data_IF_683571551173
#
_entry.id   IF_683571551173
#
_cell.length_a   1.000
_cell.length_b   1.000
_cell.length_c   1.000
_cell.angle_alpha   90.00
_cell.angle_beta   90.00
_cell.angle_gamma   90.00
#
_symmetry.space_group_name_H-M   'P 1'
#
loop_
_entity.id
_entity.type
_entity.pdbx_description
1 polymer ?
#
# COMPACT_ATOMS: atom_id res chain seq x y z
N UNK A 1 1.82 28.08 14.35
CA UNK A 1 3.47 28.31 13.70
C UNK A 1 4.36 27.85 14.14
N UNK A 2 4.49 26.38 14.59
CA UNK A 2 6.40 25.79 14.91
C UNK A 2 7.31 26.71 14.63
N UNK A 3 8.15 27.70 15.44
CA UNK A 3 9.07 28.44 15.27
C UNK A 3 10.31 26.88 15.24
N UNK A 4 10.55 27.27 13.72
CA UNK A 4 11.89 26.10 12.75
C UNK A 4 12.66 26.85 14.03
N UNK A 5 13.16 25.66 14.72
CA UNK A 5 14.47 25.78 15.40
C UNK A 5 15.64 26.37 14.89
N UNK A 6 16.40 27.84 15.40
CA UNK A 6 17.38 28.15 14.52
C UNK A 6 18.35 27.40 13.72
N UNK A 7 18.47 25.99 13.93
CA UNK A 7 19.33 25.26 13.50
C UNK A 7 18.85 24.95 12.32
N UNK A 8 17.28 25.02 12.30
CA UNK A 8 16.49 24.09 11.21
C UNK A 8 16.65 25.25 10.25
N UNK A 9 16.71 26.24 10.63
CA UNK A 9 16.39 27.80 9.86
C UNK A 9 17.80 27.96 8.76
N UNK A 10 19.29 27.50 9.67
CA UNK A 10 20.17 27.94 9.52
C UNK A 10 20.60 26.21 8.58
N UNK A 11 20.33 25.41 8.49
CA UNK A 11 20.27 24.00 7.39
C UNK A 11 19.51 24.22 6.14
N UNK A 12 18.48 24.85 6.74
CA UNK A 12 17.57 24.96 5.01
C UNK A 12 18.32 26.35 4.57
N UNK A 13 18.97 27.35 5.06
CA UNK A 13 19.16 28.25 4.48
C UNK A 13 21.16 27.92 4.14
N UNK A 14 21.38 26.87 4.39
CA UNK A 14 22.76 26.95 4.02
C UNK A 14 22.67 25.80 2.78
N UNK A 15 21.20 25.20 2.56
CA UNK A 15 20.77 24.70 0.82
C UNK A 15 21.49 25.67 -0.27
N UNK A 16 20.80 27.05 0.04
CA UNK A 16 20.78 28.23 -0.63
C UNK A 16 22.36 28.71 -1.03
N UNK A 17 22.76 28.93 0.34
CA UNK A 17 24.43 29.66 0.33
C UNK A 17 25.41 28.24 0.17
N UNK A 18 25.17 27.43 -0.29
CA UNK A 18 25.87 26.56 -0.51
C UNK A 18 26.49 26.11 -2.07
N UNK A 19 27.90 27.28 -2.47
CA UNK A 19 28.30 27.22 -3.80
C UNK A 19 28.75 25.10 -4.06
N UNK A 20 27.71 25.14 -5.45
CA UNK A 20 27.84 23.72 -5.74
C UNK A 20 28.94 23.42 -6.34
N UNK A 21 29.99 22.65 -5.13
CA UNK A 21 31.31 21.63 -5.73
C UNK A 21 31.75 21.68 -7.16
N UNK A 22 32.94 21.19 -7.75
CA UNK A 22 33.07 20.80 -9.02
C UNK A 22 32.27 19.62 -9.80
N UNK A 23 32.22 18.80 -9.18
CA UNK A 23 31.47 17.95 -10.14
C UNK A 23 29.85 18.26 -10.07
N UNK A 24 29.20 18.96 -9.18
CA UNK A 24 27.85 19.56 -9.21
C UNK A 24 28.15 19.96 -10.43
N UNK A 25 28.99 21.15 -10.52
CA UNK A 25 29.26 21.95 -11.42
C UNK A 25 29.58 21.91 -12.91
N UNK A 26 30.38 20.55 -12.92
CA UNK A 26 30.15 19.75 -14.11
C UNK A 26 28.75 18.98 -14.39
N UNK A 27 28.04 18.21 -13.41
CA UNK A 27 26.78 18.11 -13.99
C UNK A 27 25.88 19.15 -14.20
N UNK A 28 25.60 19.66 -13.94
CA UNK A 28 24.83 21.32 -14.17
C UNK A 28 25.14 21.45 -15.65
N UNK A 29 26.43 21.37 -15.94
CA UNK A 29 26.88 21.88 -17.22
C UNK A 29 26.48 20.74 -18.16
N UNK A 30 26.71 19.78 -17.90
CA UNK A 30 26.23 18.36 -18.64
C UNK A 30 24.42 18.31 -19.42
N UNK A 31 24.00 18.81 -18.22
CA UNK A 31 22.23 17.99 -17.79
C UNK A 31 21.77 18.85 -16.55
N UNK A 32 21.69 20.32 -17.06
CA UNK A 32 21.26 20.86 -15.47
C UNK A 32 19.69 20.60 -15.36
N UNK A 33 19.13 19.91 -16.63
CA UNK A 33 17.53 19.27 -15.93
C UNK A 33 17.57 18.46 -14.62
N UNK A 34 18.25 17.91 -14.95
CA UNK A 34 18.53 16.60 -13.40
C UNK A 34 18.12 17.08 -12.23
N UNK A 35 18.96 18.54 -12.22
CA UNK A 35 18.93 19.14 -10.57
C UNK A 35 18.29 20.01 -10.70
N UNK A 36 17.67 20.78 -12.08
CA UNK A 36 17.04 21.80 -11.86
C UNK A 36 15.55 21.67 -11.89
N UNK A 37 14.97 20.50 -12.42
CA UNK A 37 13.89 19.94 -12.97
C UNK A 37 13.47 19.95 -14.06
N UNK A 38 12.39 19.53 -15.01
CA UNK A 38 12.71 19.33 -16.74
C UNK A 38 11.69 20.59 -17.04
N UNK A 39 11.63 21.93 -16.70
CA UNK A 39 10.13 22.73 -17.23
C UNK A 39 10.93 23.51 -16.30
N UNK A 40 12.53 24.04 -15.70
CA UNK A 40 12.43 25.47 -15.22
C UNK A 40 13.99 25.88 -15.76
N UNK A 41 13.91 26.62 -16.02
CA UNK A 41 15.42 27.45 -16.83
C UNK A 41 16.34 27.22 -16.06
N UNK A 42 17.55 26.99 -16.31
CA UNK A 42 18.41 27.20 -15.12
C UNK A 42 19.00 28.34 -14.31
N UNK A 43 19.00 29.70 -15.38
CA UNK A 43 20.02 30.38 -14.94
C UNK A 43 18.53 31.35 -14.22
N UNK A 44 17.63 31.28 -14.84
CA UNK A 44 16.13 31.62 -13.95
C UNK A 44 16.09 30.80 -12.11
N UNK A 45 16.33 29.74 -12.43
CA UNK A 45 16.42 29.18 -10.61
C UNK A 45 17.73 29.13 -9.77
N UNK A 46 18.69 29.98 -10.85
CA UNK A 46 19.97 30.31 -10.01
C UNK A 46 19.97 31.63 -9.66
N UNK A 47 19.21 32.44 -10.60
CA UNK A 47 19.11 33.62 -9.81
C UNK A 47 17.92 34.35 -9.07
N UNK A 48 17.04 32.99 -8.50
CA UNK A 48 15.84 33.29 -7.63
C UNK A 48 16.60 32.53 -6.35
N UNK A 49 17.63 31.38 -6.67
CA UNK A 49 17.84 30.58 -5.30
C UNK A 49 19.22 32.13 -4.97
N UNK A 50 19.70 33.11 -5.11
CA UNK A 50 20.27 34.04 -4.68
C UNK A 50 19.46 34.96 -4.23
N UNK A 51 18.51 35.48 -4.84
CA UNK A 51 17.12 36.33 -4.29
C UNK A 51 17.29 35.88 -2.80
N UNK A 52 16.43 34.52 -2.86
CA UNK A 52 16.05 33.52 -1.31
C UNK A 52 16.99 34.03 -0.37
N UNK A 53 18.79 33.34 -1.73
CA UNK A 53 19.99 33.87 0.04
C UNK A 53 19.97 35.73 0.58
N UNK A 54 19.18 36.54 -0.73
CA UNK A 54 19.95 37.53 0.14
C UNK A 54 18.49 37.79 0.68
N UNK A 55 17.79 37.44 0.49
CA UNK A 55 16.05 37.95 1.44
C UNK A 55 16.40 37.05 2.94
N UNK A 56 16.93 35.82 2.94
CA UNK A 56 17.49 35.03 4.21
C UNK A 56 18.52 36.27 4.81
N UNK A 57 19.53 36.83 4.57
CA UNK A 57 20.42 37.63 4.76
C UNK A 57 19.67 38.99 5.91
N UNK A 58 18.53 39.84 4.61
CA UNK A 58 17.99 40.36 5.55
C UNK A 58 17.00 39.96 6.52
N UNK A 59 16.93 38.90 6.81
CA UNK A 59 15.97 38.47 7.92
C UNK A 59 17.05 38.22 8.86
N UNK A 60 16.86 39.84 10.16
CA UNK A 60 17.30 38.90 11.30
C UNK A 60 17.19 37.77 12.05
N UNK A 61 17.88 37.49 12.97
CA UNK A 61 18.06 36.15 13.90
C UNK A 61 16.49 36.89 14.30
N UNK A 62 15.74 36.05 14.79
CA UNK A 62 14.43 35.70 15.84
C UNK A 62 15.24 36.18 17.19
N UNK A 63 14.39 37.28 18.04
CA UNK A 63 14.65 37.23 18.97
C UNK A 63 14.48 36.53 20.51
N UNK A 64 15.13 35.72 20.49
CA UNK A 64 15.42 34.68 21.40
C UNK A 64 14.84 35.51 23.01
N UNK A 65 13.87 35.45 23.57
CA UNK A 65 13.15 35.86 24.51
C UNK A 65 13.06 34.20 25.45
N UNK A 66 14.28 34.26 26.48
CA UNK A 66 14.30 33.57 27.65
C UNK A 66 12.81 33.32 27.85
N UNK A 67 12.84 32.14 27.94
CA UNK A 67 11.58 31.19 28.31
C UNK A 67 11.70 30.61 29.49
N UNK A 68 11.16 31.01 31.42
CA UNK A 68 11.66 30.52 32.23
C UNK A 68 11.50 28.74 31.48
N UNK A 69 12.41 27.81 32.32
CA UNK A 69 12.62 26.52 32.53
C UNK A 69 11.08 26.04 32.88
N UNK A 70 9.90 25.46 32.36
CA UNK A 70 8.59 25.66 32.75
C UNK A 70 8.78 23.91 33.41
N UNK A 71 8.38 23.35 34.21
CA UNK A 71 8.31 21.67 34.99
C UNK A 71 7.33 21.68 34.74
N UNK A 72 6.06 22.13 33.58
CA UNK A 72 5.23 21.78 33.60
C UNK A 72 5.12 21.64 31.66
N UNK A 73 4.18 20.21 31.49
CA UNK A 73 4.22 20.38 30.01
C UNK A 73 3.97 22.05 29.46
N UNK A 74 4.54 22.28 28.37
CA UNK A 74 4.14 23.31 27.65
C UNK A 74 2.79 23.97 27.25
N UNK A 75 1.98 25.01 28.35
CA UNK A 75 1.06 25.49 28.42
C UNK A 75 0.93 25.82 26.49
N UNK A 76 0.03 24.88 25.93
CA UNK A 76 0.10 24.89 24.57
C UNK A 76 -1.42 26.20 24.99
N UNK A 77 -1.54 27.06 24.15
CA UNK A 77 -2.38 28.45 23.98
C UNK A 77 -4.06 27.34 23.92
N UNK A 78 -4.37 27.29 25.51
CA UNK A 78 -5.64 26.53 25.68
C UNK A 78 -6.78 27.11 24.65
N UNK A 79 -7.41 26.37 23.54
CA UNK A 79 -8.81 26.98 23.18
C UNK A 79 -9.61 27.91 23.87
N UNK A 80 -9.90 29.24 23.48
CA UNK A 80 -10.33 29.85 24.22
C UNK A 80 -11.77 29.45 23.96
N UNK A 81 -12.42 28.89 25.23
CA UNK A 81 -13.86 28.45 25.16
C UNK A 81 -14.55 29.72 25.74
N UNK A 82 -16.06 29.90 25.10
CA UNK A 82 -17.03 30.78 25.06
C UNK A 82 -17.31 30.15 27.01
N UNK A 83 -17.65 31.12 27.47
CA UNK A 83 -18.08 30.78 28.96
C UNK A 83 -19.37 30.20 29.21
N UNK A 84 -19.63 29.23 30.46
CA UNK A 84 -21.14 28.23 30.00
C UNK A 84 -22.43 28.86 30.74
N UNK A 85 -22.06 30.37 30.48
CA UNK A 85 -23.32 31.17 30.83
C UNK A 85 -24.32 31.37 29.83
N UNK A 86 -25.79 31.06 29.63
CA UNK A 86 -26.72 31.23 29.02
C UNK A 86 -26.98 32.67 28.40
N UNK A 87 -26.90 32.90 27.03
CA UNK A 87 -27.59 34.56 26.43
C UNK A 87 -28.41 35.12 27.17
N UNK A 88 -29.55 34.45 27.71
CA UNK A 88 -30.63 35.37 28.54
C UNK A 88 -29.90 35.66 29.97
N UNK A 89 -29.17 35.09 30.61
CA UNK A 89 -28.44 35.44 31.91
C UNK A 89 -27.46 36.44 31.30
N UNK A 90 -27.00 36.36 30.43
CA UNK A 90 -26.01 37.35 30.10
C UNK A 90 -26.88 39.22 29.65
N UNK A 91 -27.82 38.70 28.80
CA UNK A 91 -29.03 39.93 28.22
C UNK A 91 -29.35 40.32 29.53
N UNK A 92 -30.21 39.64 30.64
CA UNK A 92 -30.69 40.15 31.91
C UNK A 92 -29.40 40.93 32.96
N UNK A 93 -28.25 40.53 32.79
CA UNK A 93 -27.19 41.06 33.50
C UNK A 93 -26.90 42.22 32.65
N UNK A 94 -27.27 42.26 31.43
CA UNK A 94 -26.66 44.04 30.74
C UNK A 94 -27.56 45.07 31.04
N UNK A 95 -28.97 44.48 30.63
CA UNK A 95 -30.20 45.10 31.03
C UNK A 95 -30.32 45.86 32.56
N UNK A 96 -29.56 45.13 33.56
CA UNK A 96 -29.58 45.45 34.93
C UNK A 96 -28.61 46.02 35.15
N UNK A 97 -27.34 46.18 34.84
CA UNK A 97 -25.92 47.15 34.58
C UNK A 97 -26.42 48.08 34.16
N UNK A 98 -26.90 48.22 33.04
CA UNK A 98 -27.61 49.38 32.25
C UNK A 98 -28.79 49.98 32.71
N UNK A 99 -29.23 49.70 33.98
CA UNK A 99 -30.68 49.97 34.40
C UNK A 99 -30.00 51.04 35.48
N UNK A 100 -31.34 51.66 35.94
CA UNK A 100 -31.15 53.19 37.04
C UNK A 100 -30.80 52.19 38.29
N UNK A 101 -31.73 50.67 38.45
CA UNK A 101 -31.20 49.77 39.40
C UNK A 101 -29.53 49.69 39.75
N UNK A 102 -29.32 49.60 38.97
CA UNK A 102 -27.32 49.28 39.10
C UNK A 102 -26.80 50.78 39.81
N UNK A 103 -27.72 51.75 39.60
CA UNK A 103 -27.15 53.20 40.25
C UNK A 103 -27.57 53.09 41.22
N UNK A 104 -28.44 52.69 41.95
CA UNK A 104 -29.14 52.66 43.14
C UNK A 104 -28.53 51.68 44.01
N UNK A 105 -28.12 50.25 43.40
CA UNK A 105 -26.76 49.71 43.96
C UNK A 105 -25.85 49.86 44.49
N UNK A 106 -25.40 50.84 43.55
CA UNK A 106 -23.84 51.64 44.12
C UNK A 106 -23.97 52.66 44.80
N UNK A 107 -25.05 53.35 45.38
CA UNK A 107 -25.46 54.53 46.22
C UNK A 107 -25.74 53.42 47.65
N UNK A 108 -26.36 52.07 47.57
CA UNK A 108 -26.63 51.65 49.46
C UNK A 108 -25.03 50.87 49.24
N UNK A 109 -24.29 50.79 48.70
CA UNK A 109 -22.70 49.98 49.19
C UNK A 109 -22.08 50.93 50.12
N UNK A 110 -21.65 50.35 50.95
CA UNK A 110 -21.24 50.75 52.30
C UNK A 110 -19.46 51.27 51.80
N UNK A 111 -19.65 53.12 52.28
CA UNK A 111 -18.66 53.59 51.45
C UNK A 111 -17.27 52.98 52.97
N UNK A 112 -16.21 52.48 52.67
CA UNK A 112 -14.94 52.35 53.38
C UNK A 112 -14.09 53.75 53.99
N UNK A 113 -13.83 53.97 55.45
CA UNK A 113 -13.44 54.64 56.13
C UNK A 113 -12.10 55.18 55.17
N UNK A 114 -12.02 56.44 54.80
CA UNK A 114 -10.97 57.20 54.08
C UNK A 114 -11.02 57.02 52.66
N UNK A 115 -11.97 56.65 52.33
CA UNK A 115 -12.04 57.07 50.34
C UNK A 115 -13.09 58.07 50.35
N UNK A 116 -12.55 59.44 49.73
CA UNK A 116 -13.42 60.09 49.36
C UNK A 116 -14.33 60.20 48.21
N UNK A 117 -15.74 60.51 48.59
CA UNK A 117 -17.55 59.57 47.76
C UNK A 117 -16.81 60.32 46.16
N UNK A 118 -16.21 60.93 45.41
CA UNK A 118 -15.26 61.12 44.07
C UNK A 118 -14.70 59.70 43.72
N UNK A 119 -14.10 59.10 44.77
CA UNK A 119 -13.17 58.14 44.37
C UNK A 119 -13.84 56.42 44.63
N UNK A 120 -15.19 55.98 45.71
CA UNK A 120 -15.63 55.67 45.89
C UNK A 120 -16.71 55.76 44.13
N UNK A 121 -17.22 57.16 43.80
CA UNK A 121 -18.04 56.44 42.12
C UNK A 121 -17.00 55.98 41.31
N UNK A 122 -15.46 56.48 41.18
CA UNK A 122 -14.93 56.27 40.08
C UNK A 122 -14.59 54.90 40.13
N UNK A 123 -14.74 54.02 41.39
CA UNK A 123 -14.63 52.48 41.11
C UNK A 123 -15.70 51.69 41.15
N UNK A 124 -16.66 52.23 41.67
CA UNK A 124 -18.19 51.95 40.98
C UNK A 124 -17.93 51.74 39.47
N UNK A 125 -17.65 52.67 39.44
CA UNK A 125 -17.72 52.69 37.37
C UNK A 125 -16.59 51.79 36.97
N UNK A 126 -15.64 51.86 37.17
CA UNK A 126 -14.52 50.92 36.86
C UNK A 126 -14.33 49.50 37.46
N UNK A 127 -15.89 48.95 38.04
CA UNK A 127 -16.42 47.92 37.87
C UNK A 127 -17.43 47.41 37.29
N UNK A 128 -18.11 48.49 37.24
CA UNK A 128 -19.24 48.51 36.37
C UNK A 128 -18.93 48.24 34.88
N UNK A 129 -17.96 48.83 34.43
CA UNK A 129 -17.30 48.72 33.19
C UNK A 129 -16.87 47.46 32.50
N UNK A 130 -16.13 46.73 34.14
CA UNK A 130 -15.28 45.87 33.71
C UNK A 130 -16.51 44.48 33.56
N UNK A 131 -17.57 45.07 34.23
CA UNK A 131 -18.49 43.76 34.11
C UNK A 131 -19.17 43.72 33.09
N UNK A 132 -19.52 45.34 32.30
CA UNK A 132 -19.96 45.10 31.01
C UNK A 132 -19.10 44.64 30.08
N UNK A 133 -17.56 44.96 30.13
CA UNK A 133 -16.27 44.27 28.98
C UNK A 133 -16.65 43.11 29.07
N UNK A 134 -16.88 42.15 30.22
CA UNK A 134 -16.79 41.07 30.56
C UNK A 134 -18.30 40.15 29.70
N UNK A 135 -19.30 40.94 29.54
CA UNK A 135 -20.60 40.72 29.32
C UNK A 135 -20.38 40.89 27.53
N UNK A 136 -20.11 41.67 27.11
CA UNK A 136 -19.72 41.93 25.98
C UNK A 136 -18.34 40.37 25.15
N UNK A 137 -17.75 40.52 25.80
CA UNK A 137 -16.64 39.50 25.56
C UNK A 137 -17.04 38.27 25.61
N UNK A 138 -17.92 38.08 26.45
CA UNK A 138 -18.72 36.60 26.45
C UNK A 138 -19.89 36.21 25.26
N UNK A 139 -20.55 37.52 25.04
CA UNK A 139 -21.56 37.34 24.03
C UNK A 139 -20.77 36.63 22.51
N UNK A 140 -19.65 38.08 22.81
CA UNK A 140 -18.67 37.42 21.22
C UNK A 140 -18.33 36.42 21.40
N UNK A 141 -17.77 35.75 22.29
CA UNK A 141 -17.04 33.95 22.19
C UNK A 141 -18.56 33.41 22.01
N UNK A 142 -19.91 33.87 22.57
CA UNK A 142 -21.05 33.03 22.13
C UNK A 142 -21.21 32.68 20.21
N UNK A 143 -20.76 34.02 20.12
CA UNK A 143 -21.46 34.28 18.53
C UNK A 143 -20.06 33.38 17.77
N UNK A 144 -19.54 34.02 18.37
CA UNK A 144 -17.82 32.92 17.70
C UNK A 144 -17.97 31.59 17.47
N UNK A 145 -18.31 31.13 18.68
CA UNK A 145 -18.63 29.46 18.77
C UNK A 145 -19.82 28.82 17.88
N UNK A 146 -20.96 29.67 17.96
CA UNK A 146 -21.51 29.34 16.61
C UNK A 146 -21.46 29.27 15.21
N UNK A 147 -21.06 30.90 15.15
CA UNK A 147 -20.69 30.37 13.33
C UNK A 147 -19.42 29.50 13.42
N UNK A 148 -18.52 29.24 14.22
CA UNK A 148 -17.82 28.31 13.94
C UNK A 148 -18.32 26.72 13.75
N UNK A 149 -19.32 26.56 14.45
CA UNK A 149 -19.86 25.41 14.75
C UNK A 149 -20.89 24.58 13.26
N UNK A 150 -21.70 25.52 12.68
CA UNK A 150 -22.24 25.89 11.49
C UNK A 150 -20.91 26.33 10.42
N UNK A 151 -19.94 26.23 10.27
CA UNK A 151 -18.87 26.13 9.46
C UNK A 151 -18.42 24.84 9.77
N UNK A 152 -18.50 24.24 10.69
CA UNK A 152 -17.94 22.85 11.21
C UNK A 152 -19.12 21.68 10.93
N UNK A 153 -20.17 22.22 10.86
CA UNK A 153 -21.34 21.28 9.91
C UNK A 153 -21.53 21.44 8.67
N UNK A 154 -20.96 22.64 7.77
CA UNK A 154 -21.40 22.77 6.34
C UNK A 154 -19.83 22.02 5.87
N UNK A 155 -18.64 22.31 6.55
CA UNK A 155 -17.52 21.53 5.96
C UNK A 155 -17.76 19.99 6.14
N UNK A 156 -18.23 19.25 7.53
CA UNK A 156 -18.60 17.68 7.90
C UNK A 156 -19.64 17.55 6.67
N UNK A 157 -20.92 17.82 6.03
CA UNK A 157 -21.73 17.79 5.17
C UNK A 157 -21.25 17.76 3.61
N UNK A 158 -20.08 18.54 3.33
CA UNK A 158 -19.25 18.66 2.27
C UNK A 158 -18.38 17.42 1.98
N UNK A 159 -17.97 17.35 2.98
CA UNK A 159 -16.95 15.47 3.28
C UNK A 159 -17.87 14.58 3.37
N UNK A 160 -19.01 14.56 3.50
CA UNK A 160 -20.08 13.36 3.52
C UNK A 160 -20.41 13.10 2.18
N UNK A 161 -21.02 14.74 1.47
CA UNK A 161 -21.55 14.55 -0.43
C UNK A 161 -19.92 13.81 -1.40
N UNK A 162 -19.01 14.21 -0.53
CA UNK A 162 -17.87 14.13 -1.39
C UNK A 162 -17.30 12.83 -1.56
N UNK A 163 -17.79 11.86 -0.26
CA UNK A 163 -17.79 10.65 0.43
C UNK A 163 -18.74 9.56 -0.95
N UNK A 164 -19.70 10.07 -1.04
CA UNK A 164 -20.76 9.68 -0.84
C UNK A 164 -21.05 9.33 -3.33
N UNK A 165 -20.29 10.48 -3.00
CA UNK A 165 -20.30 10.71 -4.90
C UNK A 165 -18.71 9.70 -5.05
N UNK A 166 -17.98 9.95 -4.41
CA UNK A 166 -16.63 8.91 -4.50
C UNK A 166 -17.22 7.20 -4.55
N UNK A 167 -18.07 7.53 -3.64
CA UNK A 167 -18.66 5.34 -3.37
C UNK A 167 -19.57 5.05 -5.21
N UNK A 168 -20.55 6.12 -4.98
CA UNK A 168 -21.72 6.29 -6.46
C UNK A 168 -20.71 6.12 -8.07
N UNK A 169 -19.94 6.58 -7.83
CA UNK A 169 -18.45 7.03 -9.21
C UNK A 169 -17.99 5.53 -9.42
N UNK A 170 -17.87 4.59 -7.82
CA UNK A 170 -17.39 3.68 -7.91
C UNK A 170 -17.63 2.49 -8.02
N UNK A 171 -18.67 2.52 -7.77
CA UNK A 171 -20.70 1.70 -8.20
C UNK A 171 -20.58 1.48 -9.36
N UNK A 172 -21.07 2.90 -10.16
CA UNK A 172 -21.53 2.91 -11.76
C UNK A 172 -20.03 2.18 -12.66
N UNK A 173 -18.92 2.23 -11.88
CA UNK A 173 -17.68 1.86 -12.42
C UNK A 173 -17.99 0.36 -12.63
N UNK A 174 -18.12 -0.27 -11.31
CA UNK A 174 -18.84 -1.30 -11.21
C UNK A 174 -19.49 -2.38 -12.14
N UNK A 175 -20.56 -1.92 -12.37
CA UNK A 175 -21.64 -1.77 -12.59
C UNK A 175 -21.17 -2.14 -14.75
N UNK A 176 -20.44 -0.71 -14.80
CA UNK A 176 -20.26 -0.49 -16.17
C UNK A 176 -19.03 -2.27 -16.70
N UNK A 177 -18.39 -2.40 -15.90
CA UNK A 177 -17.64 -3.11 -15.93
C UNK A 177 -18.07 -4.95 -16.13
N UNK A 178 -18.87 -4.94 -14.78
CA UNK A 178 -20.02 -6.54 -15.06
C UNK A 178 -20.53 -6.06 -16.15
N UNK A 179 -21.39 -5.37 -16.72
CA UNK A 179 -22.39 -4.92 -18.02
C UNK A 179 -20.92 -5.43 -19.08
N UNK A 180 -20.43 -4.95 -19.09
CA UNK A 180 -18.79 -5.27 -20.41
C UNK A 180 -18.61 -7.03 -19.99
N UNK A 181 -18.09 -7.25 -19.12
CA UNK A 181 -17.95 -8.58 -19.26
C UNK A 181 -19.22 -9.71 -19.36
N UNK A 182 -20.44 -9.31 -19.16
CA UNK A 182 -21.59 -10.04 -19.59
C UNK A 182 -21.93 -9.89 -20.96
N UNK A 183 -21.49 -8.96 -21.80
CA UNK A 183 -21.69 -8.08 -22.95
C UNK A 183 -20.57 -9.55 -23.94
N UNK A 184 -19.30 -9.69 -23.17
CA UNK A 184 -18.03 -10.46 -23.71
C UNK A 184 -18.44 -11.74 -23.55
N UNK A 185 -18.89 -12.53 -22.57
CA UNK A 185 -19.48 -13.50 -22.73
C UNK A 185 -20.42 -14.17 -24.17
N UNK A 186 -21.31 -13.03 -23.79
CA UNK A 186 -22.35 -13.59 -25.22
C UNK A 186 -22.11 -13.27 -26.03
N UNK A 187 -20.97 -13.11 -26.31
CA UNK A 187 -20.32 -13.00 -27.70
C UNK A 187 -19.37 -13.97 -27.76
N UNK A 188 -18.70 -14.52 -27.09
CA UNK A 188 -18.13 -15.66 -27.25
C UNK A 188 -19.03 -17.21 -26.94
N UNK A 189 -19.75 -17.12 -26.22
CA UNK A 189 -21.39 -18.28 -26.60
C UNK A 189 -21.55 -17.95 -27.39
N UNK A 190 -21.94 -17.04 -28.62
CA UNK A 190 -22.61 -16.68 -29.81
C UNK A 190 -21.15 -17.26 -30.92
N UNK A 191 -19.89 -16.85 -30.76
CA UNK A 191 -19.07 -17.01 -31.83
C UNK A 191 -19.06 -18.42 -31.61
N UNK A 192 -19.01 -19.34 -30.35
CA UNK A 192 -18.95 -20.67 -30.09
C UNK A 192 -19.91 -21.42 -30.69
N UNK A 193 -21.31 -21.20 -30.55
CA UNK A 193 -22.68 -21.52 -31.48
C UNK A 193 -22.43 -21.30 -32.87
N UNK A 194 -21.80 -20.98 -33.64
CA UNK A 194 -21.95 -20.42 -35.23
C UNK A 194 -20.44 -21.21 -35.15
N UNK A 195 -19.37 -21.22 -34.81
CA UNK A 195 -18.28 -21.96 -35.10
C UNK A 195 -19.11 -23.74 -35.08
N UNK A 196 -19.80 -24.05 -34.05
CA UNK A 196 -20.48 -25.66 -33.73
C UNK A 196 -21.88 -25.91 -35.28
N UNK A 197 -22.41 -24.50 -35.15
CA UNK A 197 -23.46 -24.90 -36.12
C UNK A 197 -22.44 -24.66 -38.02
N UNK A 198 -21.47 -23.90 -37.88
CA UNK A 198 -20.71 -23.90 -39.09
C UNK A 198 -20.48 -25.26 -39.41
N UNK A 199 -19.61 -26.19 -38.47
CA UNK A 199 -18.67 -27.55 -38.33
C UNK A 199 -19.91 -28.51 -38.45
N UNK A 200 -21.34 -28.78 -37.98
CA UNK A 200 -22.39 -29.43 -38.53
C UNK A 200 -22.54 -29.07 -39.85
N UNK A 201 -22.67 -28.29 -40.39
CA UNK A 201 -23.43 -27.71 -41.72
C UNK A 201 -21.55 -28.74 -42.93
N UNK A 202 -20.97 -28.47 -42.35
CA UNK A 202 -19.43 -28.97 -42.99
C UNK A 202 -19.61 -30.51 -42.89
N UNK A 203 -19.80 -31.04 -41.68
CA UNK A 203 -19.93 -32.40 -41.51
C UNK A 203 -21.20 -33.17 -42.37
N UNK A 204 -22.18 -32.58 -41.95
CA UNK A 204 -23.21 -32.68 -42.88
C UNK A 204 -23.28 -32.82 -44.51
N UNK A 205 -22.34 -32.18 -45.31
CA UNK A 205 -21.97 -31.24 -46.71
C UNK A 205 -20.68 -32.43 -46.99
N UNK A 206 -20.16 -33.34 -46.44
CA UNK A 206 -18.85 -33.90 -46.07
C UNK A 206 -19.57 -35.67 -46.21
N UNK A 207 -20.50 -35.66 -44.83
CA UNK A 207 -21.49 -37.06 -45.11
C UNK A 207 -22.40 -37.25 -46.55
N UNK A 208 -22.72 -36.16 -47.12
CA UNK A 208 -23.71 -36.12 -48.04
C UNK A 208 -22.78 -36.48 -49.21
N UNK A 209 -21.52 -36.15 -49.49
CA UNK A 209 -20.74 -36.61 -50.40
C UNK A 209 -19.99 -38.25 -50.43
N UNK A 210 -19.64 -38.62 -48.83
CA UNK A 210 -19.55 -40.19 -48.96
C UNK A 210 -20.90 -40.38 -49.10
N UNK A 211 -21.84 -40.58 -48.92
CA UNK A 211 -23.39 -41.01 -49.28
C UNK A 211 -23.36 -41.09 -50.92
N UNK A 212 -22.92 -40.26 -51.06
CA UNK A 212 -23.36 -40.22 -52.87
C UNK A 212 -21.87 -41.06 -53.42
N UNK A 213 -20.78 -41.07 -52.72
CA UNK A 213 -19.71 -41.99 -53.39
C UNK A 213 -20.15 -43.26 -53.00
N UNK A 214 -20.91 -43.87 -51.93
CA UNK A 214 -21.03 -45.12 -51.79
C UNK A 214 -22.27 -46.04 -52.46
N UNK A 215 -23.31 -43.97 -52.92
CA UNK A 215 -24.36 -44.77 -53.22
C UNK A 215 -23.50 -45.23 -55.23
N UNK A 216 -22.88 -44.09 -55.49
CA UNK A 216 -22.15 -44.64 -56.81
C UNK A 216 -21.42 -45.93 -56.92
N UNK A 217 -20.55 -46.40 -55.52
CA UNK A 217 -19.80 -47.52 -55.64
C UNK A 217 -20.97 -48.93 -55.97
N UNK A 218 -21.76 -48.49 -55.15
CA UNK A 218 -23.33 -49.25 -54.77
C UNK A 218 -23.54 -49.30 -56.71
N UNK A 219 -23.70 -48.40 -56.98
CA UNK A 219 -24.07 -48.86 -58.24
C UNK A 219 -23.65 -49.43 -59.32
N UNK A 220 -21.90 -49.37 -59.21
CA UNK A 220 -21.15 -49.67 -59.95
C UNK A 220 -20.95 -50.98 -59.73
N UNK A 221 -20.98 -51.37 -58.02
CA UNK A 221 -20.75 -53.07 -57.88
C UNK A 221 -22.35 -53.92 -58.25
N UNK A 222 -23.30 -53.30 -58.35
CA UNK A 222 -24.83 -53.46 -58.62
C UNK A 222 -24.45 -53.88 -60.48
N UNK A 223 -23.37 -53.05 -61.20
CA UNK A 223 -23.23 -53.08 -62.53
C UNK A 223 -22.39 -54.44 -62.47
N UNK A 224 -21.23 -54.85 -61.61
CA UNK A 224 -20.12 -55.61 -61.82
C UNK A 224 -20.54 -56.81 -61.45
N UNK A 225 -21.89 -56.98 -60.62
CA UNK A 225 -22.26 -58.45 -60.32
C UNK A 225 -22.95 -59.04 -61.31
N UNK A 226 -22.45 -58.62 -62.55
CA UNK A 226 -23.24 -58.88 -63.69
C UNK A 226 -21.95 -59.57 -64.27
N UNK A 227 -21.08 -60.27 -63.24
CA UNK A 227 -19.87 -60.75 -64.09
C UNK A 227 -19.43 -62.51 -63.85
N UNK A 228 -20.55 -62.95 -63.77
CA UNK A 228 -20.72 -64.33 -63.82
C UNK A 228 -21.82 -64.50 -64.64
N UNK A 229 -21.07 -65.67 -65.64
CA UNK A 229 -21.16 -66.06 -67.46
C UNK A 229 -22.76 -66.76 -67.30
N UNK A 230 -23.12 -67.33 -66.76
CA UNK A 230 -24.55 -68.07 -66.24
C UNK A 230 -25.84 -66.95 -66.03
N UNK A 231 -25.60 -65.17 -65.46
CA UNK A 231 -26.38 -64.97 -65.46
C UNK A 231 -26.91 -63.69 -66.76
N UNK A 232 -25.80 -63.64 -67.31
CA UNK A 232 -26.22 -62.93 -68.77
C UNK A 232 -27.37 -64.01 -69.39
N UNK A 233 -26.74 -65.54 -69.19
CA UNK A 233 -27.70 -66.60 -70.16
C UNK A 233 -28.76 -66.56 -69.89
N UNK A 234 -29.38 -66.46 -68.02
CA UNK A 234 -30.69 -66.33 -67.76
C UNK A 234 -31.60 -64.91 -67.78
N UNK A 235 -30.77 -63.60 -68.04
CA UNK A 235 -31.28 -62.60 -68.33
C UNK A 235 -31.79 -62.13 -70.14
N UNK A 236 -30.62 -62.94 -70.73
CA UNK A 236 -31.19 -62.94 -72.09
C UNK A 236 -32.56 -63.39 -72.33
N UNK A 237 -32.54 -64.73 -71.74
CA UNK A 237 -34.19 -65.75 -71.58
C UNK A 237 -34.80 -65.09 -70.83
N UNK A 238 -35.26 -64.17 -69.82
CA UNK A 238 -36.03 -63.34 -68.99
C UNK A 238 -35.92 -62.34 -70.19
N UNK A 239 -35.71 -61.38 -70.52
CA UNK A 239 -36.44 -60.28 -71.74
C UNK A 239 -36.93 -60.68 -72.73
N UNK A 240 -37.66 -61.69 -73.05
CA UNK A 240 -38.33 -62.29 -73.93
C UNK A 240 -39.53 -61.78 -73.05
N UNK A 241 -40.10 -61.99 -71.68
CA UNK A 241 -41.35 -62.30 -71.40
C UNK A 241 -41.61 -60.82 -70.23
N UNK A 242 -42.19 -59.75 -71.12
CA UNK A 242 -42.96 -58.76 -70.02
C UNK A 242 -43.15 -59.14 -68.56
N UNK A 243 -42.49 -58.06 -67.31
CA UNK A 243 -43.28 -58.40 -66.27
C UNK A 243 -43.11 -56.96 -65.76
N UNK A 244 -44.54 -56.49 -65.45
CA UNK A 244 -44.86 -55.60 -64.43
C UNK A 244 -45.02 -55.35 -63.25
N UNK A 245 -44.85 -54.58 -62.45
CA UNK A 245 -45.38 -53.86 -61.17
C UNK A 245 -44.61 -54.44 -59.84
N UNK A 246 -44.02 -53.72 -59.10
CA UNK A 246 -44.10 -54.51 -58.17
C UNK A 246 -43.17 -53.29 -56.74
N UNK A 247 -44.07 -52.39 -56.59
CA UNK A 247 -43.64 -51.22 -55.74
C UNK A 247 -43.59 -51.99 -54.34
N UNK A 248 -42.63 -52.25 -53.47
CA UNK A 248 -42.20 -52.47 -52.18
C UNK A 248 -41.80 -51.76 -51.07
N UNK A 249 -42.81 -50.68 -50.26
CA UNK A 249 -42.18 -50.54 -49.48
C UNK A 249 -41.95 -50.98 -48.44
N UNK A 250 -41.01 -51.43 -47.33
CA UNK A 250 -40.37 -51.70 -46.37
C UNK A 250 -39.70 -50.08 -45.44
N UNK A 251 -40.56 -49.79 -44.78
CA UNK A 251 -40.62 -48.91 -43.71
C UNK A 251 -39.98 -49.36 -42.78
N UNK A 252 -38.76 -49.23 -42.55
CA UNK A 252 -37.89 -49.39 -41.05
C UNK A 252 -37.72 -48.11 -40.21
N UNK A 253 -38.76 -48.18 -39.31
CA UNK A 253 -37.99 -47.31 -38.10
C UNK A 253 -37.09 -48.10 -37.31
N UNK A 254 -36.39 -46.80 -36.70
CA UNK A 254 -35.67 -46.80 -35.07
C UNK A 254 -35.95 -45.57 -34.73
N UNK A 255 -36.26 -46.49 -33.41
CA UNK A 255 -36.03 -45.40 -32.13
C UNK A 255 -35.00 -45.37 -31.27
N UNK A 256 -35.12 -43.80 -30.38
CA UNK A 256 -34.20 -43.70 -29.77
C UNK A 256 -33.79 -45.18 -28.24
N UNK A 257 -32.77 -44.68 -28.30
CA UNK A 257 -32.32 -45.55 -26.85
C UNK A 257 -30.78 -46.23 -26.57
N UNK A 258 -30.15 -45.38 -25.56
CA UNK A 258 -28.89 -46.42 -25.11
C UNK A 258 -27.73 -45.40 -25.72
N UNK A 259 -27.04 -44.65 -24.76
CA UNK A 259 -26.00 -45.34 -23.07
C UNK A 259 -24.88 -45.55 -23.60
N UNK A 260 -23.92 -45.42 -23.37
CA UNK A 260 -22.76 -46.15 -23.06
C UNK A 260 -21.40 -45.32 -23.24
N UNK A 261 -20.30 -45.09 -22.83
CA UNK A 261 -19.65 -45.29 -21.33
C UNK A 261 -18.35 -44.40 -21.70
N UNK A 262 -18.11 -44.44 -20.23
CA UNK A 262 -16.53 -43.51 -20.17
C UNK A 262 -15.35 -44.31 -20.36
N UNK A 263 -14.86 -43.70 -21.59
CA UNK A 263 -13.18 -44.36 -21.81
C UNK A 263 -12.30 -43.48 -21.06
N UNK A 264 -11.93 -43.12 -19.97
CA UNK A 264 -10.80 -42.26 -19.60
C UNK A 264 -9.69 -42.93 -20.68
N UNK A 265 -8.83 -41.60 -21.31
CA UNK A 265 -7.82 -41.93 -21.93
C UNK A 265 -6.57 -41.42 -21.27
N UNK A 266 -6.27 -42.31 -20.38
CA UNK A 266 -4.80 -41.59 -19.60
C UNK A 266 -3.95 -41.91 -20.57
N UNK A 267 -3.06 -40.77 -20.44
CA UNK A 267 -2.40 -40.71 -21.61
C UNK A 267 -0.75 -39.90 -20.50
N UNK A 268 -0.06 -40.95 -19.95
CA UNK A 268 1.27 -40.54 -19.00
C UNK A 268 2.41 -40.41 -20.12
N UNK A 269 2.94 -39.22 -20.01
CA UNK A 269 5.01 -39.83 -19.74
C UNK A 269 5.34 -39.60 -21.38
N UNK A 270 5.98 -39.00 -21.73
CA UNK A 270 7.61 -39.32 -22.01
C UNK A 270 8.07 -38.56 -23.72
N UNK A 271 8.00 -37.24 -23.71
CA UNK A 271 8.36 -36.31 -24.37
C UNK A 271 10.23 -35.56 -23.71
N UNK A 272 10.52 -36.16 -23.33
CA UNK A 272 12.38 -35.75 -22.85
C UNK A 272 12.94 -34.99 -24.42
N UNK A 273 12.61 -33.79 -24.89
CA UNK A 273 12.92 -33.04 -25.78
C UNK A 273 13.41 -31.71 -25.23
N UNK A 274 14.16 -31.13 -24.64
CA UNK A 274 14.37 -29.51 -24.20
C UNK A 274 14.60 -28.53 -26.00
N UNK A 275 14.99 -29.54 -26.80
CA UNK A 275 14.59 -28.06 -27.89
C UNK A 275 13.76 -27.68 -28.43
N UNK A 276 12.24 -28.03 -28.21
CA UNK A 276 11.05 -27.76 -28.63
C UNK A 276 9.86 -27.24 -28.09
N UNK A 277 10.31 -27.29 -26.62
CA UNK A 277 9.30 -26.34 -25.83
C UNK A 277 8.84 -25.10 -25.94
N UNK A 278 7.53 -25.04 -26.54
CA UNK A 278 7.55 -23.50 -26.99
C UNK A 278 6.96 -22.27 -25.69
N UNK A 279 7.26 -22.75 -24.50
CA UNK A 279 6.82 -22.53 -23.63
C UNK A 279 8.11 -21.90 -22.30
N UNK A 280 9.14 -21.25 -23.35
CA UNK A 280 10.16 -20.83 -22.47
C UNK A 280 10.49 -19.62 -22.26
N UNK A 281 10.40 -19.00 -21.23
CA UNK A 281 11.04 -17.86 -20.76
C UNK A 281 11.67 -17.55 -21.32
N UNK A 282 12.30 -16.13 -21.71
CA UNK A 282 12.80 -15.05 -22.40
C UNK A 282 14.01 -15.20 -21.18
N UNK A 283 14.08 -14.74 -19.74
CA UNK A 283 14.90 -14.90 -18.85
C UNK A 283 15.36 -16.31 -18.63
N UNK A 284 14.71 -17.22 -18.79
CA UNK A 284 15.58 -19.06 -19.36
C UNK A 284 16.54 -19.07 -19.99
N UNK A 285 16.03 -18.28 -21.35
CA UNK A 285 17.90 -18.25 -21.97
C UNK A 285 18.89 -17.74 -22.29
N UNK A 286 18.52 -16.75 -21.52
CA UNK A 286 19.23 -15.99 -21.37
C UNK A 286 20.18 -16.31 -20.14
N UNK A 287 19.94 -17.22 -19.14
CA UNK A 287 20.60 -17.57 -18.36
C UNK A 287 21.72 -18.77 -18.76
N UNK A 288 21.22 -19.32 -20.12
CA UNK A 288 21.55 -20.63 -19.80
C UNK A 288 22.70 -19.82 -21.72
N UNK A 289 22.85 -18.46 -21.83
CA UNK A 289 23.82 -17.96 -23.07
C UNK A 289 24.87 -17.24 -21.96
N UNK A 290 24.86 -17.55 -21.02
CA UNK A 290 26.06 -16.95 -20.01
C UNK A 290 26.01 -15.46 -19.85
N UNK A 291 24.13 -14.69 -19.64
CA UNK A 291 24.36 -13.30 -19.35
C UNK A 291 23.85 -13.13 -17.96
N UNK A 292 24.23 -12.74 -17.24
CA UNK A 292 23.68 -12.06 -15.74
C UNK A 292 22.39 -11.37 -16.10
N UNK A 293 21.29 -12.28 -15.18
CA UNK A 293 19.93 -11.92 -15.22
C UNK A 293 19.60 -11.58 -14.04
N UNK A 294 19.46 -10.45 -13.33
CA UNK A 294 18.91 -10.33 -12.18
C UNK A 294 17.82 -10.62 -12.09
N UNK A 295 17.59 -11.59 -10.98
CA UNK A 295 16.27 -12.58 -10.79
C UNK A 295 15.26 -11.65 -10.25
N UNK A 296 14.54 -11.75 -11.20
CA UNK A 296 12.87 -10.54 -10.97
C UNK A 296 12.01 -11.81 -9.62
N UNK A 297 12.29 -11.56 -8.49
CA UNK A 297 11.72 -12.24 -7.77
C UNK A 297 10.14 -12.32 -7.77
N UNK A 298 9.54 -13.32 -8.01
CA UNK A 298 8.11 -13.43 -8.11
C UNK A 298 7.75 -13.73 -6.50
N UNK A 299 7.45 -12.55 -5.53
CA UNK A 299 6.77 -12.70 -4.25
C UNK A 299 5.57 -13.24 -4.17
N UNK A 300 5.61 -14.77 -4.62
CA UNK A 300 4.50 -15.75 -4.59
C UNK A 300 4.76 -16.93 -3.44
N UNK A 301 5.24 -16.46 -1.77
CA UNK A 301 5.50 -17.27 -0.92
C UNK A 301 4.55 -17.03 0.04
N UNK A 302 3.36 -18.18 0.07
CA UNK A 302 2.28 -18.20 1.05
C UNK A 302 3.03 -18.28 2.71
N UNK A 303 1.91 -17.78 3.71
CA UNK A 303 2.57 -17.74 5.16
C UNK A 303 3.39 -18.66 5.96
N UNK A 304 4.37 -18.48 5.98
CA UNK A 304 5.22 -19.20 7.36
C UNK A 304 6.70 -17.89 7.79
N UNK A 305 5.85 -17.10 8.52
CA UNK A 305 6.76 -15.95 8.92
C UNK A 305 7.28 -15.91 10.41
N UNK A 306 7.83 -16.56 10.98
CA UNK A 306 8.57 -15.91 12.34
C UNK A 306 9.80 -16.28 12.30
N UNK A 307 10.42 -17.63 12.48
CA UNK A 307 11.73 -18.19 11.97
C UNK A 307 12.57 -16.78 11.13
N UNK A 308 11.60 -16.49 10.01
CA UNK A 308 12.55 -15.23 9.13
C UNK A 308 13.23 -14.33 9.28
N UNK A 309 12.26 -14.00 10.35
CA UNK A 309 12.14 -12.22 11.02
C UNK A 309 12.92 -12.32 11.92
N UNK A 310 13.52 -13.26 13.23
CA UNK A 310 14.39 -13.55 13.63
C UNK A 310 15.70 -14.08 13.14
N UNK A 311 16.23 -14.14 11.93
CA UNK A 311 16.88 -14.28 11.42
C UNK A 311 17.49 -13.26 10.71
N UNK A 312 16.41 -12.55 9.72
CA UNK A 312 16.65 -11.51 8.64
C UNK A 312 17.42 -10.18 10.16
N UNK A 313 16.44 -10.09 11.35
CA UNK A 313 16.98 -8.82 12.15
C UNK A 313 18.12 -9.21 12.80
N UNK A 314 18.22 -10.53 13.06
CA UNK A 314 20.04 -10.57 13.31
C UNK A 314 21.01 -10.20 11.79
N UNK A 315 20.59 -10.48 10.63
CA UNK A 315 21.33 -10.25 9.66
C UNK A 315 21.84 -8.55 9.21
N UNK A 316 20.38 -7.95 9.93
CA UNK A 316 20.31 -6.37 9.66
C UNK A 316 21.34 -5.82 10.84
N UNK A 317 21.41 -6.57 12.48
CA UNK A 317 22.28 -5.84 13.01
C UNK A 317 23.33 -6.35 12.79
N UNK A 318 24.37 -7.09 11.99
CA UNK A 318 25.72 -7.46 11.68
C UNK A 318 26.15 -6.47 10.76
N UNK A 319 25.51 -5.71 10.00
CA UNK A 319 26.16 -4.78 8.75
C UNK A 319 25.82 -3.25 9.30
N UNK A 320 25.59 -3.00 10.76
CA UNK A 320 25.96 -2.40 11.43
C UNK A 320 26.78 -1.90 12.94
N UNK A 321 26.64 -3.03 13.53
CA UNK A 321 28.24 -3.24 14.47
C UNK A 321 29.36 -3.81 14.06
N UNK A 322 30.13 -3.00 14.10
CA UNK A 322 31.42 -3.71 14.10
C UNK A 322 31.58 -4.78 15.35
N UNK A 323 31.69 -5.91 14.80
CA UNK A 323 32.36 -6.97 16.06
C UNK A 323 33.86 -6.85 16.13
N UNK A 324 34.18 -5.55 15.59
CA UNK A 324 35.94 -6.21 15.44
C UNK A 324 36.59 -5.39 16.86
N UNK A 325 36.10 -5.23 16.97
CA UNK A 325 36.98 -4.30 18.78
C UNK A 325 36.88 -5.10 19.85
N UNK A 326 36.29 -6.77 19.84
CA UNK A 326 36.10 -7.35 21.51
C UNK A 326 36.28 -8.96 20.57
N UNK A 327 37.84 -8.90 19.78
CA UNK A 327 38.56 -10.47 19.80
C UNK A 327 38.71 -11.01 20.91
N UNK A 328 38.50 -10.99 22.64
CA UNK A 328 39.01 -11.14 23.45
C UNK A 328 37.80 -11.91 23.97
N UNK A 329 36.32 -11.72 23.42
CA UNK A 329 35.03 -12.30 24.57
C UNK A 329 34.50 -13.41 23.62
N UNK A 330 34.81 -13.62 22.06
CA UNK A 330 34.57 -14.54 21.45
C UNK A 330 35.42 -15.50 21.05
N UNK A 331 35.88 -16.33 21.53
CA UNK A 331 37.05 -17.30 21.31
C UNK A 331 37.48 -17.12 19.04
N UNK A 332 38.35 -17.16 19.28
CA UNK A 332 39.65 -17.46 18.34
C UNK A 332 38.94 -17.63 16.64
N UNK A 333 39.30 -16.21 15.76
CA UNK A 333 39.14 -16.58 14.21
C UNK A 333 40.67 -16.27 13.72
N UNK A 334 41.21 -17.27 13.79
CA UNK A 334 42.40 -16.84 13.02
C UNK A 334 42.44 -17.85 11.73
N UNK A 335 41.43 -18.47 11.25
CA UNK A 335 41.21 -19.93 10.15
C UNK A 335 39.77 -19.36 9.46
N UNK A 336 39.31 -17.83 9.29
CA UNK A 336 38.18 -17.51 8.24
C UNK A 336 38.70 -16.30 7.44
N UNK A 337 40.28 -15.78 7.78
CA UNK A 337 40.34 -14.70 7.08
C UNK A 337 40.62 -14.75 5.02
N UNK A 338 40.56 -15.92 4.97
CA UNK A 338 41.01 -16.69 3.84
C UNK A 338 39.37 -16.57 2.65
N UNK A 339 38.41 -16.38 3.50
CA UNK A 339 37.02 -16.57 2.21
C UNK A 339 36.45 -14.84 2.05
N UNK A 340 36.85 -14.10 1.10
CA UNK A 340 36.46 -12.84 0.52
C UNK A 340 35.19 -13.04 -0.11
N UNK A 341 34.36 -13.96 0.06
CA UNK A 341 33.16 -14.18 -0.67
C UNK A 341 31.99 -14.76 0.11
N UNK A 342 32.18 -14.96 1.14
CA UNK A 342 31.20 -15.22 2.14
C UNK A 342 29.98 -14.00 2.81
N UNK A 343 28.35 -14.34 2.09
CA UNK A 343 27.90 -13.26 2.79
C UNK A 343 28.02 -12.90 4.04
N UNK A 344 27.64 -11.91 4.72
CA UNK A 344 27.60 -12.01 6.18
C UNK A 344 26.12 -12.71 6.47
N UNK A 345 25.17 -12.86 5.56
CA UNK A 345 24.19 -13.88 6.28
C UNK A 345 25.44 -15.34 6.37
N UNK A 346 25.98 -15.71 5.65
CA UNK A 346 26.56 -16.94 5.68
C UNK A 346 27.19 -16.86 6.97
N UNK A 347 28.55 -15.91 7.46
CA UNK A 347 28.67 -15.67 8.67
C UNK A 347 28.08 -16.50 10.22
N UNK A 348 27.25 -15.17 10.00
CA UNK A 348 26.10 -15.08 11.38
C UNK A 348 25.41 -16.98 11.17
N UNK A 349 25.37 -17.52 10.05
CA UNK A 349 24.78 -18.58 9.85
C UNK A 349 25.78 -19.82 10.87
N UNK A 350 27.25 -19.30 10.47
CA UNK A 350 28.14 -21.23 10.68
C UNK A 350 28.71 -20.22 12.07
N UNK A 351 28.60 -18.80 12.39
CA UNK A 351 28.89 -19.13 13.92
C UNK A 351 27.45 -19.11 15.09
N UNK A 352 26.50 -18.57 14.52
CA UNK A 352 25.26 -19.21 15.77
C UNK A 352 24.59 -20.00 15.43
N UNK A 353 24.96 -21.51 14.39
CA UNK A 353 23.60 -22.35 14.27
C UNK A 353 23.91 -23.02 15.86
N UNK A 354 25.32 -23.36 16.25
CA UNK A 354 25.95 -23.96 17.60
C UNK A 354 25.24 -23.35 19.08
N UNK A 355 24.58 -22.38 18.71
CA UNK A 355 24.35 -21.66 20.28
C UNK A 355 22.66 -22.63 20.67
N UNK A 356 22.86 -22.86 22.05
CA UNK A 356 21.55 -23.13 22.93
C UNK A 356 20.56 -22.12 22.41
N UNK A 357 19.57 -22.29 23.33
CA UNK A 357 18.19 -21.42 22.81
C UNK A 357 18.66 -20.24 24.56
N UNK A 358 19.41 -20.42 25.30
CA UNK A 358 19.77 -19.46 26.15
C UNK A 358 20.99 -18.77 26.03
N UNK A 359 21.82 -19.10 25.23
CA UNK A 359 22.95 -18.07 24.24
C UNK A 359 22.40 -17.35 23.62
N UNK A 360 21.30 -17.95 23.23
CA UNK A 360 20.92 -16.78 21.82
C UNK A 360 20.20 -15.62 22.52
N UNK A 361 19.17 -16.06 23.86
CA UNK A 361 18.90 -14.69 24.52
C UNK A 361 19.74 -14.41 25.26
N UNK A 362 20.82 -14.76 25.81
CA UNK A 362 22.10 -13.81 26.42
C UNK A 362 22.61 -12.95 25.19
N UNK A 363 23.28 -13.12 24.17
CA UNK A 363 23.04 -12.26 22.83
C UNK A 363 22.70 -11.42 22.73
N UNK A 364 21.22 -11.62 22.92
CA UNK A 364 20.16 -10.36 22.17
C UNK A 364 20.30 -9.26 23.45
N UNK A 365 20.47 -9.98 24.72
CA UNK A 365 20.99 -9.08 25.85
C UNK A 365 22.10 -8.27 25.91
N UNK A 366 23.05 -8.83 25.74
CA UNK A 366 24.29 -8.27 25.43
C UNK A 366 24.37 -7.14 24.14
N UNK A 367 23.36 -7.49 22.66
CA UNK A 367 23.67 -6.47 22.28
C UNK A 367 22.52 -5.54 21.98
N UNK A 368 21.17 -5.36 23.00
CA UNK A 368 20.63 -4.75 23.42
C UNK A 368 20.88 -3.24 24.45
N UNK A 369 22.44 -3.92 25.14
CA UNK A 369 22.75 -3.19 26.25
C UNK A 369 23.80 -2.32 25.36
N UNK A 370 24.55 -3.12 24.30
CA UNK A 370 25.73 -2.22 23.83
C UNK A 370 24.66 -1.17 22.82
N UNK A 371 23.30 -1.85 22.13
CA UNK A 371 22.79 -0.11 21.68
C UNK A 371 22.51 0.82 22.64
N UNK A 372 21.95 0.06 23.74
CA UNK A 372 21.97 1.34 25.09
C UNK A 372 22.38 1.81 25.07
N UNK A 373 23.65 1.75 25.45
CA UNK A 373 25.34 2.51 25.87
C UNK A 373 25.20 3.24 24.40
N UNK A 374 25.42 2.73 22.74
CA UNK A 374 25.90 3.89 21.87
C UNK A 374 24.92 4.76 21.94
N UNK A 375 23.42 4.43 22.05
CA UNK A 375 22.35 5.52 22.04
C UNK A 375 22.30 6.08 23.21
N UNK A 376 23.08 6.36 24.58
CA UNK A 376 23.16 7.11 25.56
C UNK A 376 24.64 8.31 25.09
N UNK A 377 25.61 7.92 24.75
CA UNK A 377 26.76 8.20 24.19
C UNK A 377 26.60 8.88 23.31
N UNK A 378 25.71 8.60 21.72
CA UNK A 378 25.27 8.99 20.60
C UNK A 378 24.08 10.42 21.19
N UNK A 379 23.38 10.70 22.33
CA UNK A 379 22.41 11.05 22.68
C UNK A 379 23.37 12.32 23.51
N UNK A 380 24.18 12.34 24.19
CA UNK A 380 25.16 13.46 24.83
C UNK A 380 26.03 14.43 23.98
N UNK A 381 26.66 13.07 23.03
CA UNK A 381 27.17 13.45 21.66
C UNK A 381 26.62 14.94 21.25
N UNK A 382 26.09 16.41 21.23
CA UNK A 382 25.18 17.50 20.87
C UNK A 382 26.23 17.89 19.60
N UNK A 383 26.15 17.33 18.25
CA UNK A 383 26.63 17.32 17.27
C UNK A 383 26.04 16.50 16.11
N UNK A 384 25.31 17.08 15.46
CA UNK A 384 25.19 17.01 13.82
C UNK A 384 24.75 15.35 13.03
N UNK A 385 24.66 14.83 13.54
CA UNK A 385 24.93 13.50 12.95
C UNK A 385 23.71 12.71 13.96
N UNK A 386 22.79 12.89 14.07
CA UNK A 386 21.71 12.35 14.19
C UNK A 386 20.69 11.48 13.84
N UNK A 387 20.91 11.59 12.58
CA UNK A 387 20.04 10.34 11.80
C UNK A 387 20.31 9.48 12.03
N UNK A 388 21.69 8.45 13.02
CA UNK A 388 22.01 6.95 13.16
C UNK A 388 21.23 6.66 14.44
N UNK A 389 20.93 8.08 15.34
CA UNK A 389 20.29 7.50 16.49
C UNK A 389 18.72 7.14 16.86
N UNK A 390 17.98 7.40 15.74
CA UNK A 390 17.17 6.87 15.86
C UNK A 390 16.87 5.78 14.77
N UNK A 391 18.00 5.37 13.78
CA UNK A 391 18.36 3.47 13.99
C UNK A 391 18.61 2.74 15.14
N UNK A 392 19.62 3.15 15.64
CA UNK A 392 19.99 2.46 17.38
C UNK A 392 18.43 2.22 17.85
N UNK A 393 17.82 3.00 18.16
CA UNK A 393 16.30 2.67 19.00
C UNK A 393 15.53 2.20 18.40
N UNK A 394 15.11 2.07 16.73
CA UNK A 394 14.74 1.31 15.95
C UNK A 394 14.96 -0.14 15.76
N UNK A 395 16.09 -0.46 16.18
CA UNK A 395 17.28 -1.59 16.37
C UNK A 395 16.93 -2.28 17.36
N UNK A 396 17.05 -1.31 17.95
CA UNK A 396 17.23 -2.10 19.80
C UNK A 396 15.44 -2.31 19.94
N UNK A 397 14.89 -1.54 19.85
CA UNK A 397 13.21 -2.00 20.07
C UNK A 397 12.62 -3.26 18.98
N UNK A 398 12.99 -3.14 18.26
CA UNK A 398 12.90 -4.73 16.93
C UNK A 398 13.74 -6.39 17.89
N UNK A 399 15.23 -5.68 18.46
CA UNK A 399 15.40 -7.04 19.41
C UNK A 399 14.72 -7.21 20.31
N UNK A 400 14.35 -6.16 21.60
CA UNK A 400 13.73 -6.57 21.90
C UNK A 400 12.60 -7.19 22.10
N UNK A 401 11.52 -6.61 20.80
CA UNK A 401 10.43 -7.53 20.34
C UNK A 401 10.73 -9.16 20.28
N UNK A 402 11.55 -9.30 19.07
CA UNK A 402 12.32 -10.44 19.28
C UNK A 402 12.27 -11.19 20.24
N UNK A 403 12.87 -10.53 21.38
CA UNK A 403 13.45 -11.06 22.40
C UNK A 403 11.57 -11.99 23.17
N UNK A 404 11.02 -10.85 23.70
CA UNK A 404 9.79 -11.08 23.80
C UNK A 404 8.83 -12.38 22.99
N UNK A 405 9.04 -12.36 21.83
CA UNK A 405 8.24 -12.99 20.73
C UNK A 405 9.05 -14.64 21.34
N UNK A 406 10.23 -14.43 21.34
CA UNK A 406 11.30 -15.91 21.93
C UNK A 406 10.86 -16.09 22.53
N UNK A 407 10.69 -15.67 24.01
CA UNK A 407 10.58 -16.05 25.24
C UNK A 407 8.84 -16.70 25.39
N UNK A 408 8.25 -15.85 24.54
CA UNK A 408 6.32 -16.27 24.76
C UNK A 408 6.43 -17.97 24.22
N UNK A 409 6.90 -18.04 22.83
CA UNK A 409 7.12 -18.83 22.16
C UNK A 409 7.44 -20.38 23.02
N UNK A 410 8.28 -19.75 23.38
CA UNK A 410 9.13 -21.05 24.21
C UNK A 410 8.13 -21.20 25.76
N UNK A 411 7.84 -20.45 26.34
CA UNK A 411 6.62 -20.74 27.31
C UNK A 411 5.70 -20.93 26.88
N UNK A 412 4.80 -20.90 25.43
CA UNK A 412 3.89 -21.67 24.97
C UNK A 412 3.61 -23.61 24.80
N UNK A 413 5.36 -23.37 24.09
CA UNK A 413 5.66 -24.91 23.59
C UNK A 413 5.79 -25.34 25.10
N UNK A 414 6.28 -24.70 26.50
CA UNK A 414 6.57 -25.36 27.53
C UNK A 414 5.33 -25.67 28.36
N UNK A 415 4.34 -24.66 28.32
CA UNK A 415 3.10 -24.92 28.12
C UNK A 415 2.12 -26.26 27.19
N UNK A 416 1.83 -26.31 26.57
CA UNK A 416 1.95 -27.52 25.32
C UNK A 416 2.31 -28.61 25.65
N UNK A 417 3.32 -29.05 26.54
CA UNK A 417 4.16 -30.34 26.93
C UNK A 417 3.88 -30.26 28.01
N UNK A 418 3.07 -29.70 28.75
CA UNK A 418 2.50 -30.15 30.52
C UNK A 418 1.49 -30.34 30.34
N UNK A 419 0.57 -30.43 29.41
CA UNK A 419 -1.14 -31.32 28.89
C UNK A 419 -0.42 -32.67 27.95
#
# INVERSE_FOLDING_TARGET
MSCMNNFQRVLYASRFMRVFGKFKRAQLREKPQRKIGPFSNPVKRLARLKEKERLFCDLGTPRMIPRAKGSGREKILEVIKAPKVSKEVLERRLEFLLSNESVYQQMYNKMYNGITPYQCELFMWERQMRDLRKIYRAQYLHKLSEVTREEREKQMKLILQTREDKRRRRELIRERVLEDKKRKAILKDRLSLEKKVTQSILFKRQSNRKMNNIYWLAKLQRKSEYSDADDFKNKMERSGVGDTGGGSTSRREYNAGGKLDGSSIRMGSGDEDPLFNRNISTSALYKELGYEVRDEKSDNAKMFKVDKVYRKLLEESFEFLDEDEDEEKYGQMSHLENEENVSHKERAHILYSSFSDEEKVKLLDDKIALLTKKIEEKSYAKGLDNNNIMFYIQLRDKLEASKQAFLETTYLKKVTKGD
#
